data_IF_390920559825
#
_entry.id   IF_390920559825
#
_cell.length_a   1.000
_cell.length_b   1.000
_cell.length_c   1.000
_cell.angle_alpha   90.00
_cell.angle_beta   90.00
_cell.angle_gamma   90.00
#
_symmetry.space_group_name_H-M   'P 1'
#
loop_
_entity.id
_entity.type
_entity.pdbx_description
1 polymer ?
#
# COMPACT_ATOMS: atom_id res chain seq x y z
N UNK A 1 9.46 -7.95 4.08
CA UNK A 1 8.26 -7.12 4.14
C UNK A 1 8.38 -5.46 3.95
N UNK A 2 7.42 -5.18 3.51
CA UNK A 2 7.26 -3.92 2.66
C UNK A 2 6.89 -2.45 3.59
N UNK A 3 7.02 -0.99 2.99
CA UNK A 3 6.96 0.06 3.67
C UNK A 3 5.39 0.60 2.61
N UNK A 4 4.78 1.45 3.24
CA UNK A 4 4.02 1.91 2.93
C UNK A 4 3.41 3.68 3.17
N UNK A 5 3.21 4.40 2.12
CA UNK A 5 3.01 5.48 2.09
C UNK A 5 1.58 6.27 1.31
N UNK A 6 0.09 6.67 1.91
CA UNK A 6 -0.76 7.50 1.68
C UNK A 6 -0.47 8.56 1.55
N UNK A 7 -1.31 9.73 0.92
CA UNK A 7 -1.66 11.02 1.06
C UNK A 7 -2.45 11.42 0.53
N UNK A 8 -3.30 11.86 1.18
CA UNK A 8 -4.86 12.74 0.67
C UNK A 8 -4.37 14.31 0.29
N UNK A 9 -4.89 14.59 -0.94
CA UNK A 9 -4.87 16.11 -0.68
C UNK A 9 -3.39 16.73 -1.20
N UNK A 10 -2.83 15.50 -2.17
CA UNK A 10 -1.41 15.80 -2.41
C UNK A 10 -0.83 17.25 -3.16
N UNK A 11 -0.04 17.54 -2.43
CA UNK A 11 0.26 18.97 -3.50
C UNK A 11 2.12 18.87 -3.21
N UNK A 12 2.94 18.81 -4.37
CA UNK A 12 4.59 18.52 -4.55
C UNK A 12 5.06 19.38 -3.63
N UNK A 13 4.86 20.71 -3.57
CA UNK A 13 5.54 21.67 -3.00
C UNK A 13 5.40 21.60 -1.55
N UNK A 14 4.50 21.35 -0.97
CA UNK A 14 4.11 20.83 0.89
C UNK A 14 4.13 19.67 1.13
N UNK A 15 4.64 18.18 0.24
CA UNK A 15 4.74 17.16 0.23
C UNK A 15 6.23 16.26 0.12
N UNK A 16 6.78 17.03 -0.70
CA UNK A 16 8.28 16.78 -1.02
C UNK A 16 8.70 16.15 -0.20
N UNK A 17 9.11 16.43 0.87
CA UNK A 17 10.10 16.15 2.49
C UNK A 17 9.47 14.95 2.77
N UNK A 18 8.17 14.79 2.80
CA UNK A 18 7.55 13.24 3.26
C UNK A 18 7.83 12.21 1.78
N UNK A 19 7.54 12.62 0.57
CA UNK A 19 7.80 11.86 -0.34
C UNK A 19 9.85 11.46 -0.17
N UNK A 20 10.37 11.95 -0.35
CA UNK A 20 11.84 12.00 0.06
C UNK A 20 12.33 10.75 0.83
N UNK A 21 11.44 11.77 1.86
CA UNK A 21 11.88 10.79 3.82
C UNK A 21 11.60 9.24 3.09
N UNK A 22 10.21 9.18 2.89
CA UNK A 22 10.05 7.96 2.42
C UNK A 22 10.78 6.70 1.34
N UNK A 23 11.10 7.35 0.37
CA UNK A 23 12.32 7.24 -0.45
C UNK A 23 13.43 6.57 -0.19
N UNK A 24 13.96 7.19 0.84
CA UNK A 24 15.40 6.51 2.03
C UNK A 24 14.62 5.71 2.21
N UNK A 25 13.88 5.12 3.02
CA UNK A 25 13.10 4.00 3.44
C UNK A 25 13.59 2.80 2.42
N UNK A 26 13.69 3.16 1.20
CA UNK A 26 14.37 1.57 0.46
C UNK A 26 15.69 1.55 1.31
N UNK A 27 16.63 1.96 1.72
CA UNK A 27 17.85 1.41 2.42
C UNK A 27 17.69 1.70 3.69
N UNK A 28 17.29 2.59 4.30
CA UNK A 28 17.07 2.47 5.95
C UNK A 28 15.48 2.27 6.66
N UNK A 29 14.74 1.59 5.78
CA UNK A 29 13.12 1.70 6.68
C UNK A 29 13.48 -0.26 7.29
N UNK A 30 12.76 -0.99 8.70
CA UNK A 30 12.74 -1.38 9.55
C UNK A 30 12.86 -2.50 8.50
N UNK A 31 13.66 -3.62 9.26
CA UNK A 31 13.24 -4.83 8.49
C UNK A 31 13.40 -5.85 9.37
N UNK A 32 12.70 -7.17 9.28
CA UNK A 32 12.28 -7.90 10.07
C UNK A 32 13.68 -8.74 10.92
N UNK A 33 13.54 -9.09 11.89
CA UNK A 33 15.07 -9.70 12.41
C UNK A 33 15.68 -10.85 11.53
N UNK A 34 16.69 -10.44 10.58
CA UNK A 34 17.73 -12.02 10.00
C UNK A 34 17.25 -11.38 8.77
N UNK A 35 16.44 -10.24 8.18
CA UNK A 35 16.46 -10.29 7.00
C UNK A 35 17.49 -8.88 6.37
N UNK A 36 17.70 -8.88 5.39
CA UNK A 36 18.98 -8.03 4.76
C UNK A 36 17.73 -6.53 4.80
N UNK A 37 19.23 -5.62 4.75
CA UNK A 37 18.70 -4.35 5.35
C UNK A 37 18.15 -3.91 4.17
N UNK A 38 17.31 -3.13 3.89
CA UNK A 38 16.16 -2.22 2.75
C UNK A 38 15.14 -2.80 2.44
N UNK A 39 14.68 -1.98 1.67
CA UNK A 39 13.43 -2.62 0.69
C UNK A 39 13.79 -2.66 -1.12
N UNK A 40 14.48 -3.05 -1.62
CA UNK A 40 15.32 -3.52 -3.03
C UNK A 40 14.11 -4.06 -3.72
N UNK A 41 12.97 -4.82 -3.63
CA UNK A 41 12.59 -6.12 -4.47
C UNK A 41 11.21 -5.06 -5.32
N UNK A 42 11.63 -4.01 -5.19
CA UNK A 42 10.63 -2.93 -6.17
C UNK A 42 10.09 -2.16 -5.88
N UNK A 43 9.16 -1.32 -6.24
CA UNK A 43 8.51 -0.13 -6.05
C UNK A 43 7.14 0.24 -6.67
N UNK A 44 6.47 0.54 -6.07
CA UNK A 44 5.14 1.57 -6.87
C UNK A 44 4.75 2.65 -6.87
N UNK A 45 3.85 3.35 -7.12
CA UNK A 45 3.31 4.79 -7.06
C UNK A 45 2.05 4.47 -7.69
N UNK A 46 1.20 5.16 -7.27
CA UNK A 46 -0.50 5.40 -7.60
C UNK A 46 -0.54 6.62 -7.60
N UNK A 47 -1.48 7.78 -8.07
CA UNK A 47 -2.06 8.95 -8.34
C UNK A 47 -3.07 9.07 -9.01
N UNK A 48 -3.90 10.06 -8.61
CA UNK A 48 -4.91 10.28 -9.89
C UNK A 48 -4.82 11.44 -10.81
N UNK A 49 -5.49 11.60 -11.41
CA UNK A 49 -5.31 12.97 -12.65
C UNK A 49 -6.41 13.13 -13.13
N UNK A 50 -7.38 13.67 -13.46
CA UNK A 50 -8.58 14.05 -14.12
C UNK A 50 -9.21 13.37 -14.10
N UNK A 51 -9.68 12.45 -12.75
CA UNK A 51 -10.30 11.37 -12.09
C UNK A 51 -9.93 10.27 -12.35
N UNK A 52 -8.87 9.85 -12.91
CA UNK A 52 -7.99 8.78 -13.80
C UNK A 52 -6.77 8.06 -12.70
N UNK A 53 -6.93 6.81 -13.08
CA UNK A 53 -5.94 6.16 -11.77
C UNK A 53 -4.78 5.91 -12.53
N UNK A 54 -3.61 6.56 -12.50
CA UNK A 54 -2.22 6.41 -12.49
C UNK A 54 -1.09 5.85 -12.08
N UNK A 55 -0.97 4.49 -12.52
CA UNK A 55 -0.28 3.28 -11.81
C UNK A 55 1.14 3.35 -12.56
N UNK A 56 2.24 3.56 -12.03
CA UNK A 56 3.51 3.00 -12.00
C UNK A 56 4.50 2.14 -11.20
N UNK A 57 5.23 1.68 -11.80
CA UNK A 57 5.67 0.16 -10.64
C UNK A 57 6.94 -0.21 -11.60
N UNK A 58 8.12 -1.03 -10.71
CA UNK A 58 9.43 -1.10 -10.94
C UNK A 58 9.89 -2.50 -10.37
N UNK A 59 10.39 -3.48 -10.39
CA UNK A 59 11.16 -4.43 -10.19
C UNK A 59 12.29 -4.21 -9.30
N UNK A 60 12.67 -2.59 -9.98
CA UNK A 60 14.16 -2.22 -9.46
C UNK A 60 14.25 -1.66 -8.03
N UNK A 61 15.51 -1.67 -7.37
CA UNK A 61 15.36 -0.96 -5.83
C UNK A 61 14.84 0.33 -6.35
N UNK A 62 13.87 1.13 -5.52
CA UNK A 62 13.89 2.79 -5.34
C UNK A 62 15.25 3.49 -5.21
N UNK A 63 15.83 3.02 -4.50
CA UNK A 63 17.33 3.98 -4.18
C UNK A 63 18.15 4.31 -5.39
N UNK A 64 17.56 3.70 -6.70
CA UNK A 64 18.34 4.17 -7.84
C UNK A 64 17.60 4.40 -8.79
N UNK A 65 16.32 4.45 -8.39
CA UNK A 65 15.25 5.14 -9.18
C UNK A 65 14.36 6.09 -8.60
N UNK A 66 14.94 6.84 -7.91
CA UNK A 66 14.56 7.65 -6.75
C UNK A 66 13.59 8.54 -7.54
N UNK A 67 14.76 9.27 -8.38
CA UNK A 67 14.11 10.59 -9.82
C UNK A 67 13.44 10.35 -10.47
N UNK A 68 12.71 9.42 -10.71
CA UNK A 68 11.54 8.33 -11.54
C UNK A 68 10.32 9.22 -10.95
N UNK A 69 10.23 8.60 -9.61
CA UNK A 69 9.23 9.22 -8.39
C UNK A 69 8.68 10.79 -8.19
N UNK A 70 9.92 11.32 -8.15
CA UNK A 70 10.05 12.29 -7.98
C UNK A 70 9.88 13.52 -8.88
N UNK A 71 10.24 13.02 -10.43
CA UNK A 71 9.86 13.92 -11.34
C UNK A 71 8.32 13.45 -12.00
N UNK A 72 7.76 11.93 -11.55
CA UNK A 72 6.45 11.82 -12.17
C UNK A 72 5.56 13.14 -11.04
N UNK A 73 6.01 13.10 -9.36
CA UNK A 73 4.97 13.52 -8.28
C UNK A 73 5.07 15.71 -8.79
N UNK A 74 6.53 15.85 -9.28
CA UNK A 74 6.48 17.11 -9.58
C UNK A 74 5.87 17.97 -11.00
N UNK A 75 5.76 17.05 -11.79
CA UNK A 75 5.76 16.99 -12.98
C UNK A 75 3.92 16.96 -12.91
N UNK A 76 3.59 15.99 -11.94
CA UNK A 76 1.63 16.26 -11.81
C UNK A 76 1.16 17.31 -10.94
N UNK A 77 2.51 17.44 -10.14
CA UNK A 77 2.24 19.15 -8.95
C UNK A 77 0.98 18.70 -8.08
N UNK A 78 -0.59 18.23 -8.47
CA UNK A 78 -0.96 17.70 -7.56
C UNK A 78 -1.97 16.56 -7.85
N UNK A 79 -2.34 15.88 -6.77
CA UNK A 79 -3.58 14.73 -7.00
C UNK A 79 -4.18 14.41 -5.73
N UNK A 80 -5.39 13.85 -5.83
CA UNK A 80 -6.84 13.52 -4.60
C UNK A 80 -5.53 12.92 -3.73
N UNK A 81 -4.93 11.85 -4.30
CA UNK A 81 -4.21 10.82 -3.65
C UNK A 81 -3.03 10.40 -4.24
N UNK A 82 -2.23 9.91 -3.55
CA UNK A 82 -0.88 9.35 -4.04
C UNK A 82 -0.60 8.24 -2.67
N UNK A 83 -0.49 7.09 -3.66
CA UNK A 83 0.04 5.94 -2.64
C UNK A 83 1.43 5.29 -3.07
N UNK A 84 2.20 5.38 -2.00
CA UNK A 84 4.08 4.25 -2.53
C UNK A 84 4.25 3.46 -1.73
N UNK A 85 5.00 2.62 -2.20
CA UNK A 85 4.97 0.60 -2.03
C UNK A 85 6.97 0.90 -1.86
N UNK A 86 7.59 0.63 -1.00
CA UNK A 86 8.57 -0.32 -1.51
C UNK A 86 8.40 -1.77 -0.72
N UNK A 87 9.21 -2.38 -1.67
CA UNK A 87 8.75 -3.96 -1.62
C UNK A 87 9.95 -4.41 -1.18
N UNK A 88 9.50 -5.26 0.03
CA UNK A 88 10.39 -6.49 -0.12
C UNK A 88 9.50 -7.81 0.25
N UNK A 89 9.93 -8.59 -0.95
CA UNK A 89 8.90 -9.97 -1.05
C UNK A 89 9.55 -11.30 0.28
N UNK A 90 8.15 -11.33 0.30
CA UNK A 90 7.85 -13.00 1.26
C UNK A 90 8.11 -14.07 0.35
N UNK A 91 8.27 -14.14 -1.07
CA UNK A 91 8.42 -14.90 -2.08
C UNK A 91 9.51 -15.07 -2.88
N UNK A 92 10.06 -16.21 -3.27
CA UNK A 92 11.79 -16.72 -3.68
C UNK A 92 11.35 -15.95 -5.08
N UNK A 93 12.02 -15.32 -5.84
CA UNK A 93 12.24 -15.37 -7.13
C UNK A 93 10.99 -14.54 -8.22
N UNK A 94 10.58 -13.56 -7.14
CA UNK A 94 9.30 -13.03 -7.18
C UNK A 94 9.27 -11.08 -7.88
N UNK A 95 10.94 -10.63 -7.70
CA UNK A 95 11.33 -9.74 -7.99
C UNK A 95 11.03 -9.24 -8.94
N UNK A 96 10.15 -8.61 -9.66
CA UNK A 96 10.06 -8.09 -11.03
C UNK A 96 8.50 -7.17 -10.98
N UNK A 97 8.46 -6.80 -11.57
CA UNK A 97 7.50 -4.97 -12.08
C UNK A 97 5.93 -5.73 -11.76
N UNK A 98 5.64 -7.02 -12.45
CA UNK A 98 4.76 -7.89 -12.22
C UNK A 98 3.71 -7.84 -10.83
N UNK A 99 4.99 -8.02 -10.04
CA UNK A 99 4.26 -8.58 -8.43
C UNK A 99 4.85 -7.37 -7.55
N UNK A 100 5.52 -6.16 -8.32
CA UNK A 100 5.43 -4.85 -7.38
C UNK A 100 3.84 -4.28 -7.16
N UNK A 101 3.83 -3.75 -6.14
CA UNK A 101 2.43 -3.36 -5.22
C UNK A 101 2.19 -1.80 -5.91
N UNK A 102 1.64 -0.98 -6.06
CA UNK A 102 0.18 -0.95 -5.84
C UNK A 102 -0.16 -2.36 -7.39
N UNK A 103 -1.13 -3.34 -6.88
CA UNK A 103 -2.29 -3.59 -8.20
C UNK A 103 -3.42 -3.01 -7.71
N UNK A 104 -4.51 -2.83 -9.31
CA UNK A 104 -5.49 -1.74 -9.81
C UNK A 104 -6.82 -2.74 -9.83
N UNK A 105 -7.93 -3.08 -9.93
CA UNK A 105 -8.80 -2.81 -10.99
C UNK A 105 -9.64 -1.75 -11.27
N UNK A 106 -10.30 -1.49 -12.28
CA UNK A 106 -10.67 0.01 -12.86
C UNK A 106 -9.81 1.24 -12.15
N UNK A 107 -10.65 1.77 -11.63
CA UNK A 107 -10.17 3.67 -10.63
C UNK A 107 -9.80 2.63 -9.36
N UNK A 108 -9.58 1.60 -8.66
CA UNK A 108 -9.01 1.10 -7.47
C UNK A 108 -8.09 0.85 -7.53
N UNK A 109 -7.29 1.21 -6.50
CA UNK A 109 -5.62 0.39 -6.04
C UNK A 109 -5.28 0.27 -4.94
N UNK A 110 -4.69 -0.95 -4.91
CA UNK A 110 -4.37 -1.49 -3.60
C UNK A 110 -2.95 -2.02 -3.34
N UNK A 111 -2.80 -1.40 -2.41
CA UNK A 111 -1.26 -1.71 -1.30
C UNK A 111 -1.05 -2.49 -0.53
N UNK A 112 -0.49 -3.56 -0.08
CA UNK A 112 -0.07 -4.52 1.17
C UNK A 112 1.18 -4.87 1.50
N UNK A 113 1.13 -4.59 3.27
CA UNK A 113 2.52 -4.82 3.98
C UNK A 113 1.70 -5.85 4.77
N UNK A 114 2.42 -7.53 4.43
CA UNK A 114 1.56 -8.64 4.95
C UNK A 114 1.80 -9.34 4.31
N UNK A 115 1.61 -10.84 4.39
CA UNK A 115 1.25 -12.23 3.77
C UNK A 115 -0.38 -12.70 4.33
N UNK A 116 -1.05 -13.58 3.15
CA UNK A 116 -1.90 -13.85 3.41
C UNK A 116 -1.61 -15.53 3.33
N UNK A 117 -1.44 -16.57 4.21
CA UNK A 117 -0.87 -17.57 3.69
C UNK A 117 -2.10 -18.46 3.08
N UNK A 118 -1.87 -19.64 2.50
CA UNK A 118 -2.90 -20.36 1.96
C UNK A 118 -4.03 -19.30 1.44
N UNK A 119 -3.89 -18.38 0.63
CA UNK A 119 -4.41 -17.46 -0.35
C UNK A 119 -4.90 -18.30 -1.63
N UNK A 120 -4.65 -19.11 -1.79
CA UNK A 120 -4.65 -19.96 -3.05
C UNK A 120 -6.60 -20.15 -2.83
N UNK A 121 -6.60 -20.65 -1.71
CA UNK A 121 -8.25 -20.93 -1.39
C UNK A 121 -9.23 -19.59 -1.59
N UNK A 122 -8.93 -18.72 -1.69
CA UNK A 122 -9.69 -17.56 -1.98
C UNK A 122 -10.02 -17.51 -3.76
N UNK A 123 -9.32 -17.59 -4.26
CA UNK A 123 -9.45 -18.10 -5.83
C UNK A 123 -11.01 -18.33 -6.54
N UNK A 124 -11.65 -19.55 -5.74
CA UNK A 124 -12.83 -19.92 -6.27
C UNK A 124 -14.23 -18.69 -6.02
N UNK A 125 -13.71 -17.84 -5.43
CA UNK A 125 -14.92 -16.83 -5.09
C UNK A 125 -14.53 -15.34 -5.82
N UNK A 126 -13.39 -15.80 -6.83
CA UNK A 126 -13.35 -14.36 -7.76
C UNK A 126 -14.01 -14.32 -8.94
N UNK A 127 -14.36 -13.28 -8.82
CA UNK A 127 -15.69 -13.01 -9.99
C UNK A 127 -15.14 -12.32 -11.76
N UNK A 128 -14.49 -11.55 -10.84
CA UNK A 128 -13.64 -10.42 -11.55
C UNK A 128 -12.59 -10.76 -12.93
N UNK A 129 -12.60 -10.50 -13.95
CA UNK A 129 -11.24 -10.89 -14.94
C UNK A 129 -10.06 -10.09 -14.56
N UNK A 130 -9.14 -10.45 -15.37
CA UNK A 130 -7.98 -9.80 -14.81
C UNK A 130 -6.76 -10.17 -13.91
N UNK A 131 -7.48 -10.95 -13.19
CA UNK A 131 -6.01 -11.88 -12.48
C UNK A 131 -5.04 -12.96 -13.12
N UNK A 132 -4.26 -12.73 -12.76
CA UNK A 132 -2.63 -13.47 -13.38
C UNK A 132 -2.86 -14.90 -13.14
N UNK A 133 -2.86 -15.77 -13.56
CA UNK A 133 -2.13 -17.60 -13.20
C UNK A 133 -1.36 -17.41 -12.33
N UNK A 134 -0.05 -16.18 -12.06
CA UNK A 134 0.59 -16.20 -11.24
C UNK A 134 0.95 -15.23 -10.02
N UNK A 135 -0.36 -15.08 -10.00
CA UNK A 135 -0.94 -13.63 -8.79
C UNK A 135 -0.48 -14.67 -7.65
N UNK A 136 0.25 -13.96 -6.45
CA UNK A 136 0.65 -13.84 -5.13
C UNK A 136 -0.85 -13.16 -4.46
N UNK A 137 -0.46 -13.85 -2.94
CA UNK A 137 -0.87 -13.83 -2.13
C UNK A 137 -2.29 -12.09 -2.08
N UNK A 138 -0.88 -11.05 -2.12
CA UNK A 138 -1.98 -9.52 -2.15
C UNK A 138 -2.61 -9.51 -3.25
N UNK A 139 -2.29 -9.84 -4.70
CA UNK A 139 -2.59 -9.78 -6.03
C UNK A 139 -4.43 -10.57 -5.90
N UNK A 140 -4.00 -12.08 -5.15
CA UNK A 140 -5.49 -13.12 -5.01
C UNK A 140 -6.61 -11.77 -3.58
N UNK A 141 -5.88 -11.28 -2.60
CA UNK A 141 -6.60 -10.93 -1.43
C UNK A 141 -7.17 -9.38 -2.29
N UNK A 142 -6.51 -8.98 -3.17
CA UNK A 142 -7.38 -7.64 -3.50
C UNK A 142 -8.26 -7.85 -4.65
N UNK A 143 -8.32 -8.99 -5.56
CA UNK A 143 -9.42 -9.77 -6.52
C UNK A 143 -10.57 -9.72 -5.98
N UNK A 144 -9.95 -11.00 -4.74
CA UNK A 144 -11.58 -11.31 -3.75
C UNK A 144 -12.15 -10.18 -3.00
N UNK A 145 -11.77 -9.19 -2.46
CA UNK A 145 -11.90 -8.24 -2.47
C UNK A 145 -13.04 -7.13 -2.96
N UNK A 146 -12.63 -6.89 -4.45
CA UNK A 146 -12.93 -5.92 -5.99
C UNK A 146 -14.37 -7.30 -5.96
N UNK A 147 -14.18 -8.19 -6.33
CA UNK A 147 -15.53 -9.36 -6.02
C UNK A 147 -16.91 -9.56 -5.61
N UNK A 148 -16.35 -8.41 -4.41
CA UNK A 148 -17.98 -8.11 -3.29
C UNK A 148 -18.83 -7.65 -4.28
N UNK A 149 -19.96 -8.07 -3.95
CA UNK A 149 -21.09 -7.35 -4.25
C UNK A 149 -21.68 -6.13 -3.60
N UNK A 150 -21.37 -5.31 -3.03
CA UNK A 150 -21.36 -4.50 -1.87
C UNK A 150 -21.22 -3.17 -2.77
N UNK A 151 -21.91 -2.29 -2.80
CA UNK A 151 -21.21 -0.73 -3.47
C UNK A 151 -20.79 0.10 -2.82
N UNK A 152 -20.16 -0.15 -1.67
CA UNK A 152 -19.59 0.42 -0.17
C UNK A 152 -18.35 -0.57 -0.43
N UNK A 153 -16.98 0.09 -1.08
CA UNK A 153 -15.75 0.07 -1.17
C UNK A 153 -14.94 -0.46 0.51
N UNK A 154 -15.38 0.19 1.28
CA UNK A 154 -15.04 -0.37 2.70
C UNK A 154 -15.42 -1.14 3.28
N UNK A 155 -17.25 -1.01 3.29
CA UNK A 155 -17.27 -2.71 3.63
C UNK A 155 -17.02 -4.25 3.13
N UNK A 156 -16.73 -4.01 1.50
CA UNK A 156 -16.04 -4.92 0.85
C UNK A 156 -14.66 -5.28 1.03
N UNK A 157 -14.09 -4.77 1.77
CA UNK A 157 -13.12 -4.56 2.23
C UNK A 157 -12.94 -5.29 3.59
N UNK A 158 -13.45 -4.81 4.29
CA UNK A 158 -13.78 -5.54 5.78
C UNK A 158 -14.30 -6.67 5.97
N UNK A 159 -15.15 -6.92 5.04
CA UNK A 159 -15.30 -8.43 5.05
C UNK A 159 -14.88 -9.35 4.60
N UNK A 160 -13.78 -8.94 3.62
CA UNK A 160 -12.62 -9.89 3.03
C UNK A 160 -11.55 -9.86 4.22
N UNK A 161 -11.35 -9.32 4.67
CA UNK A 161 -10.95 -9.26 6.08
C UNK A 161 -11.13 -10.17 6.69
N UNK A 162 -12.52 -9.50 7.01
CA UNK A 162 -13.35 -10.87 8.06
C UNK A 162 -13.07 -12.47 7.76
N UNK A 163 -13.16 -12.81 6.45
CA UNK A 163 -13.13 -13.90 5.91
C UNK A 163 -11.65 -14.67 5.71
N UNK A 164 -10.73 -13.50 5.55
CA UNK A 164 -9.05 -14.16 5.87
C UNK A 164 -8.97 -14.23 7.63
N UNK A 165 -9.37 -13.65 8.19
CA UNK A 165 -9.46 -13.87 10.23
C UNK A 165 -10.04 -14.90 10.20
N UNK A 166 -11.11 -15.14 9.60
CA UNK A 166 -11.84 -16.85 10.09
C UNK A 166 -11.00 -18.08 9.45
N UNK A 167 -10.18 -17.47 8.12
CA UNK A 167 -10.08 -18.87 7.59
C UNK A 167 -9.04 -19.40 7.61
N UNK A 168 -7.59 -18.50 7.52
CA UNK A 168 -6.32 -18.11 6.98
C UNK A 168 -5.41 -17.35 7.79
N UNK A 169 -4.34 -18.32 7.85
CA UNK A 169 -3.00 -17.57 8.69
C UNK A 169 -2.54 -16.36 8.16
N UNK A 170 -2.47 -15.43 8.58
CA UNK A 170 -1.30 -14.46 7.79
C UNK A 170 -0.14 -13.77 9.26
N UNK A 171 0.50 -12.89 8.27
CA UNK A 171 1.28 -12.40 8.98
C UNK A 171 1.12 -10.59 9.61
N UNK A 172 0.20 -9.96 8.27
CA UNK A 172 0.12 -8.85 8.98
C UNK A 172 -0.91 -8.41 7.55
N UNK A 173 -2.35 -7.66 7.85
CA UNK A 173 -3.08 -7.06 6.97
C UNK A 173 -2.47 -5.32 7.04
N UNK A 174 -1.91 -4.90 6.98
CA UNK A 174 -1.45 -3.80 6.70
C UNK A 174 -1.92 -3.23 5.43
N UNK A 175 -3.06 -2.25 4.93
CA UNK A 175 -3.29 -1.97 3.69
C UNK A 175 -3.65 -0.27 3.43
N UNK A 176 -3.49 -0.04 2.23
CA UNK A 176 -3.87 1.46 1.67
C UNK A 176 -4.53 1.16 0.39
N UNK A 177 -5.26 1.65 0.20
CA UNK A 177 -6.19 1.39 -1.26
C UNK A 177 -7.36 2.99 -1.08
N UNK A 178 -7.34 2.94 -2.38
CA UNK A 178 -8.23 4.48 -2.91
C UNK A 178 -9.29 3.91 -4.14
N UNK A 179 -10.11 4.66 -4.04
CA UNK A 179 -10.82 4.79 -5.24
C UNK A 179 -10.73 6.43 -6.30
N UNK A 180 -9.71 7.14 -5.52
CA UNK A 180 -9.70 8.13 -6.12
C UNK A 180 -10.35 9.50 -5.17
N UNK A 181 -11.15 9.22 -4.99
CA UNK A 181 -12.39 10.34 -3.50
C UNK A 181 -11.52 10.11 -2.46
N UNK A 182 -11.56 9.02 -1.77
CA UNK A 182 -10.95 8.91 -0.66
C UNK A 182 -9.79 7.68 -0.44
N UNK A 183 -9.36 7.98 0.66
CA UNK A 183 -7.97 7.33 1.32
C UNK A 183 -8.57 6.41 1.98
N UNK A 184 -8.04 5.18 1.78
CA UNK A 184 -8.25 3.93 3.59
C UNK A 184 -7.50 3.36 3.86
N UNK A 185 -7.24 3.26 4.62
CA UNK A 185 -6.06 2.89 5.65
C UNK A 185 -6.51 1.53 6.83
N UNK A 186 -6.06 0.60 6.68
CA UNK A 186 -5.92 -0.89 7.66
C UNK A 186 -4.93 -1.22 8.24
N UNK A 187 -4.87 -1.69 9.64
CA UNK A 187 -3.32 -2.00 10.32
C UNK A 187 -4.07 -3.45 11.05
N UNK A 188 -3.41 -4.43 10.94
CA UNK A 188 -3.82 -6.07 11.64
C UNK A 188 -2.21 -6.48 11.46
N UNK A 189 -2.47 -7.64 12.50
CA UNK A 189 -0.82 -7.77 12.40
C UNK A 189 -1.55 -9.58 13.34
N UNK A 190 -0.61 -10.68 13.14
CA UNK A 190 -0.41 -11.73 14.21
C UNK A 190 0.61 -11.78 14.95
N UNK A 191 1.76 -11.29 14.70
CA UNK A 191 3.25 -11.14 15.40
C UNK A 191 3.80 -9.67 15.04
N UNK A 192 4.59 -9.45 15.58
CA UNK A 192 5.39 -8.26 15.03
C UNK A 192 5.12 -6.62 15.02
N UNK A 193 4.35 -6.37 16.21
CA UNK A 193 3.57 -5.60 16.08
C UNK A 193 4.39 -3.95 15.54
N UNK A 194 5.62 -3.70 16.36
CA UNK A 194 6.33 -3.05 15.50
C UNK A 194 7.06 -2.98 14.64
N UNK A 195 7.13 -3.89 13.89
CA UNK A 195 7.41 -4.03 12.43
C UNK A 195 6.34 -3.75 11.52
N UNK A 196 5.45 -4.44 11.69
CA UNK A 196 3.85 -4.04 11.36
C UNK A 196 3.19 -2.36 11.85
N UNK A 197 3.95 -2.06 11.91
CA UNK A 197 3.41 -0.16 12.24
C UNK A 197 2.90 -0.03 10.65
N UNK A 198 2.07 0.93 11.20
CA UNK A 198 1.05 1.87 10.38
C UNK A 198 0.89 3.04 11.05
N UNK A 199 0.98 4.02 10.87
CA UNK A 199 1.14 5.56 11.58
C UNK A 199 0.38 6.47 10.89
N UNK A 200 -0.66 7.21 11.40
CA UNK A 200 -1.57 8.47 10.82
C UNK A 200 -1.10 9.58 11.20
N UNK A 201 -1.35 10.56 10.63
CA UNK A 201 -1.02 12.09 10.73
C UNK A 201 -1.97 12.75 9.82
N UNK A 202 -1.92 13.97 10.33
CA UNK A 202 -2.85 14.99 9.78
C UNK A 202 -2.30 16.26 9.46
N UNK A 203 -2.57 16.95 7.96
CA UNK A 203 -2.33 18.90 8.31
C UNK A 203 -3.74 19.46 8.36
N UNK A 204 -3.64 20.46 8.02
CA UNK A 204 -5.06 20.96 7.89
C UNK A 204 -5.52 20.51 6.18
N UNK A 205 -5.16 20.22 5.03
CA UNK A 205 -5.65 19.94 3.85
C UNK A 205 -5.30 18.68 3.72
N UNK A 206 -4.45 17.89 4.59
CA UNK A 206 -3.96 16.48 3.87
C UNK A 206 -3.88 15.39 5.39
N UNK A 207 -4.61 13.76 4.50
CA UNK A 207 -4.58 12.73 5.61
C UNK A 207 -2.94 11.96 5.38
N UNK A 208 -2.14 11.90 6.11
CA UNK A 208 -0.83 11.03 5.39
C UNK A 208 -1.12 9.89 6.35
N UNK A 209 -0.53 8.68 6.12
CA UNK A 209 -0.34 7.37 6.32
C UNK A 209 1.04 6.73 5.93
N UNK A 210 1.97 6.13 7.09
CA UNK A 210 2.72 5.81 6.87
C UNK A 210 3.00 4.45 7.68
N UNK A 211 3.82 3.67 7.01
CA UNK A 211 4.47 1.92 8.22
C UNK A 211 5.88 2.89 9.22
N UNK A 212 6.32 4.17 8.55
CA UNK A 212 6.77 4.81 9.70
C UNK A 212 7.21 6.02 9.96
N UNK A 213 7.15 7.22 11.36
CA UNK A 213 7.11 8.44 10.94
C UNK A 213 8.37 8.77 9.25
N UNK A 214 7.69 9.73 9.09
CA UNK A 214 8.92 10.38 7.76
C UNK A 214 8.81 12.14 8.38
N UNK A 215 8.25 12.73 9.06
CA UNK A 215 8.72 13.83 9.56
C UNK A 215 8.58 14.16 11.21
N UNK A 216 9.27 14.74 11.79
CA UNK A 216 9.77 14.96 13.12
C UNK A 216 8.79 16.07 13.33
N UNK A 217 8.60 17.30 12.28
CA UNK A 217 7.83 18.07 12.80
C UNK A 217 5.93 18.19 12.52
N UNK A 218 5.70 16.56 12.34
CA UNK A 218 4.52 16.32 11.96
C UNK A 218 4.22 15.08 13.71
N UNK A 219 2.83 15.33 13.99
CA UNK A 219 2.26 14.54 15.02
C UNK A 219 2.28 13.06 14.33
N UNK A 220 2.81 11.97 14.71
CA UNK A 220 2.55 10.98 13.79
C UNK A 220 2.40 9.87 15.56
N UNK A 221 0.47 8.97 15.35
CA UNK A 221 0.21 8.54 16.02
C UNK A 221 0.00 7.03 15.50
N UNK A 222 0.35 6.24 15.81
CA UNK A 222 0.46 4.52 15.38
C UNK A 222 -1.13 4.30 15.40
N UNK A 223 -1.61 3.92 14.14
CA UNK A 223 -2.73 3.59 14.47
C UNK A 223 -2.54 2.24 15.08
N UNK A 224 -4.21 1.70 15.82
CA UNK A 224 -4.36 0.60 16.80
C UNK A 224 -4.23 -0.69 15.95
N UNK A 225 -4.39 -1.92 16.18
CA UNK A 225 -4.63 -3.06 15.96
C UNK A 225 -6.09 -2.89 15.37
N UNK A 226 -6.34 -3.71 14.46
CA UNK A 226 -8.03 -3.77 13.42
C UNK A 226 -8.60 -1.93 13.78
N UNK A 227 -7.87 -0.96 13.71
CA UNK A 227 -8.33 0.29 13.13
C UNK A 227 -8.52 0.42 11.36
N UNK A 228 -9.57 0.82 11.31
CA UNK A 228 -9.72 1.06 10.00
C UNK A 228 -10.34 2.80 10.03
N UNK A 229 -9.22 3.37 8.63
CA UNK A 229 -9.86 4.66 8.74
C UNK A 229 -9.95 4.99 7.20
N UNK A 230 -11.28 6.09 6.87
CA UNK A 230 -11.13 6.14 5.80
C UNK A 230 -11.36 7.60 5.65
N UNK A 231 -10.53 8.17 4.88
CA UNK A 231 -10.03 9.90 4.05
C UNK A 231 -10.27 10.35 3.32
N UNK A 232 -11.57 11.36 3.36
CA UNK A 232 -12.37 11.61 2.31
C UNK A 232 -11.11 12.91 1.43
N UNK A 233 -10.84 13.11 0.29
CA UNK A 233 -9.90 14.06 -0.12
C UNK A 233 -11.15 15.33 -0.80
#
# INVERSE_FOLDING_TARGET
>A
MCRLLGVTNFEYSRHEKIVRNFCRLARSGNVMAGDPPGHGDGWGLALYRGGELIVRKSGGNLLDEADKVIEILSGVGRSPVVILHLRKSAWNDTTCTRHAHPFHHNNVVFAHNGVVYGYKGLLPDIRIPGLGEDALDTEVFFYRFMSAQSPDLGQSFLDTVALIKRGYKFSALNCLFSDGARLFAYRDYSKEPEYYSLYKSCSETSGIISSQPLDENLQWEMMAREEFLEIAV
#
